data_IF_992001646189
#
_entry.id   IF_992001646189
#
_cell.length_a   1.000
_cell.length_b   1.000
_cell.length_c   1.000
_cell.angle_alpha   90.00
_cell.angle_beta   90.00
_cell.angle_gamma   90.00
#
_symmetry.space_group_name_H-M   'P 1'
#
loop_
_entity.id
_entity.type
_entity.pdbx_description
1 polymer ?
#
# COMPACT_ATOMS: atom_id res chain seq x y z
N UNK A 1 -9.04 26.75 14.64
CA UNK A 1 -9.83 25.55 14.23
C UNK A 1 -9.98 25.18 12.96
N UNK A 2 -9.93 26.14 11.54
CA UNK A 2 -10.18 26.10 10.21
C UNK A 2 -8.86 25.08 9.76
N UNK A 3 -7.59 24.61 10.14
CA UNK A 3 -6.21 23.66 9.59
C UNK A 3 -7.08 22.39 10.26
N UNK A 4 -7.60 21.99 11.39
CA UNK A 4 -7.97 20.83 11.77
C UNK A 4 -8.79 20.21 10.47
N UNK A 5 -9.79 21.00 10.69
CA UNK A 5 -10.74 20.40 9.96
C UNK A 5 -10.54 20.41 8.10
N UNK A 6 -9.80 20.98 8.29
CA UNK A 6 -9.21 20.63 6.55
C UNK A 6 -8.13 19.60 6.49
N UNK A 7 -7.45 19.17 7.41
CA UNK A 7 -6.83 17.68 7.75
C UNK A 7 -7.84 17.07 7.50
N UNK A 8 -8.85 17.09 8.73
CA UNK A 8 -9.68 16.05 8.28
C UNK A 8 -10.29 15.68 6.90
N UNK A 9 -10.34 16.43 6.12
CA UNK A 9 -10.80 16.57 5.48
C UNK A 9 -10.38 15.74 4.20
N UNK A 10 -8.96 16.22 4.15
CA UNK A 10 -7.98 15.56 3.41
C UNK A 10 -7.72 14.33 3.73
N UNK A 11 -7.96 13.87 4.82
CA UNK A 11 -7.42 12.21 5.58
C UNK A 11 -8.63 11.52 5.22
N UNK A 12 -10.00 12.15 5.42
CA UNK A 12 -11.36 11.30 5.05
C UNK A 12 -11.07 10.89 3.30
N UNK A 13 -10.92 12.03 2.83
CA UNK A 13 -10.78 11.36 1.24
C UNK A 13 -9.61 10.50 0.85
N UNK A 14 -8.60 10.63 1.48
CA UNK A 14 -7.46 9.14 1.62
C UNK A 14 -7.78 8.07 2.22
N UNK A 15 -8.65 8.05 2.97
CA UNK A 15 -8.99 6.94 4.00
C UNK A 15 -10.56 6.14 2.80
N UNK A 16 -11.01 6.91 1.86
CA UNK A 16 -12.19 6.95 1.06
C UNK A 16 -11.58 5.92 0.21
N UNK A 17 -10.43 6.94 -0.77
CA UNK A 17 -9.99 6.45 -1.60
C UNK A 17 -8.97 4.91 -1.26
N UNK A 18 -8.41 4.60 -0.17
CA UNK A 18 -8.24 3.82 0.24
C UNK A 18 -8.87 2.65 0.11
N UNK A 19 -10.66 2.59 0.99
CA UNK A 19 -10.77 1.92 0.51
C UNK A 19 -11.44 1.32 -0.46
N UNK A 20 -12.26 2.17 -1.30
CA UNK A 20 -12.68 2.12 -2.70
C UNK A 20 -12.03 1.43 -3.42
N UNK A 21 -10.77 2.07 -3.82
CA UNK A 21 -9.89 1.39 -5.04
C UNK A 21 -8.66 0.93 -4.51
N UNK A 22 -7.75 1.19 -3.59
CA UNK A 22 -6.44 0.57 -3.55
C UNK A 22 -6.73 -0.57 -2.60
N UNK A 23 -7.41 -0.96 -1.42
CA UNK A 23 -8.32 -2.39 -0.63
C UNK A 23 -7.92 -3.26 -1.67
N UNK A 24 -9.42 -3.36 -3.04
CA UNK A 24 -9.54 -4.30 -3.80
C UNK A 24 -8.35 -4.63 -4.36
N UNK A 25 -7.34 -3.98 -4.87
CA UNK A 25 -6.84 -3.80 -5.30
C UNK A 25 -5.29 -4.60 -5.12
N UNK A 26 -4.88 -4.04 -3.81
CA UNK A 26 -3.91 -4.83 -3.18
C UNK A 26 -4.46 -6.66 -2.33
N UNK A 27 -5.36 -6.74 -2.95
CA UNK A 27 -6.52 -8.31 -1.78
C UNK A 27 -6.29 -9.07 -3.38
N UNK A 28 -6.36 -8.41 -4.28
CA UNK A 28 -6.58 -9.08 -6.01
C UNK A 28 -4.88 -9.70 -6.23
N UNK A 29 -3.55 -8.44 -5.72
CA UNK A 29 -2.06 -8.57 -5.90
C UNK A 29 -2.27 -9.46 -4.48
N UNK A 30 -2.21 -9.58 -3.47
CA UNK A 30 -2.01 -10.68 -2.77
C UNK A 30 -2.25 -11.74 -2.77
N UNK A 31 -3.59 -12.31 -3.38
CA UNK A 31 -3.78 -13.38 -3.76
C UNK A 31 -2.98 -14.04 -4.79
N UNK A 32 -2.64 -13.14 -6.36
CA UNK A 32 -2.37 -13.69 -6.99
C UNK A 32 -0.41 -14.24 -6.78
N UNK A 33 -0.28 -13.47 -5.52
CA UNK A 33 1.78 -13.54 -5.10
C UNK A 33 1.23 -14.53 -4.06
N UNK A 34 0.09 -14.54 -3.41
CA UNK A 34 0.18 -16.19 -2.66
C UNK A 34 0.02 -17.40 -3.61
N UNK A 35 -0.22 -17.03 -4.71
CA UNK A 35 -0.78 -18.02 -5.42
C UNK A 35 1.35 -18.57 -6.45
N UNK A 36 2.00 -17.52 -6.17
CA UNK A 36 3.24 -18.03 -6.74
C UNK A 36 3.46 -16.97 -7.91
N UNK A 37 2.95 -16.18 -8.08
CA UNK A 37 2.62 -15.34 -9.37
C UNK A 37 3.55 -13.98 -8.96
N UNK A 38 4.61 -13.43 -9.88
CA UNK A 38 5.58 -12.54 -9.97
C UNK A 38 4.93 -11.08 -10.42
N UNK A 39 4.96 -10.45 -9.58
CA UNK A 39 4.54 -8.67 -10.09
C UNK A 39 5.03 -8.69 -11.29
N UNK A 40 3.51 -7.88 -12.55
CA UNK A 40 3.88 -6.98 -13.37
C UNK A 40 4.73 -5.46 -13.53
N UNK A 41 4.95 -4.94 -14.29
CA UNK A 41 5.22 -4.00 -14.38
C UNK A 41 4.35 -2.77 -14.05
N UNK A 42 2.98 -3.22 -13.92
CA UNK A 42 1.76 -2.50 -13.94
C UNK A 42 1.83 -2.73 -12.69
N UNK A 43 1.89 -3.69 -11.82
CA UNK A 43 1.85 -4.21 -10.00
C UNK A 43 2.82 -3.27 -9.54
N UNK A 44 3.96 -3.31 -10.28
CA UNK A 44 5.23 -2.22 -9.49
C UNK A 44 4.81 -1.11 -9.23
N UNK A 45 4.16 -0.33 -10.35
CA UNK A 45 4.19 0.93 -10.65
C UNK A 45 2.71 1.01 -9.54
N UNK A 46 1.81 0.45 -9.31
CA UNK A 46 0.83 0.52 -8.60
C UNK A 46 1.51 0.80 -7.19
N UNK A 47 2.51 -0.14 -6.58
CA UNK A 47 2.75 0.16 -5.46
C UNK A 47 4.05 1.26 -5.10
N UNK A 48 4.37 1.37 -5.97
CA UNK A 48 5.18 2.84 -6.39
C UNK A 48 4.61 3.89 -5.79
N UNK A 49 3.49 3.86 -6.42
CA UNK A 49 2.34 5.16 -6.21
C UNK A 49 1.50 5.31 -5.02
N UNK A 50 1.38 3.95 -4.57
CA UNK A 50 1.24 3.92 -2.86
C UNK A 50 2.05 4.12 -1.93
N UNK A 51 3.20 3.84 -1.97
CA UNK A 51 4.39 4.42 -1.38
C UNK A 51 4.55 5.60 -1.04
N UNK A 52 4.51 6.41 -2.39
CA UNK A 52 4.44 7.26 -2.24
C UNK A 52 3.76 8.56 -1.96
N UNK A 53 2.06 8.40 -1.63
CA UNK A 53 1.15 8.70 -1.13
C UNK A 53 1.42 8.72 0.26
N UNK A 54 1.70 7.56 1.00
CA UNK A 54 2.12 7.20 2.12
C UNK A 54 3.05 7.85 2.63
N UNK A 55 4.08 8.53 1.88
CA UNK A 55 5.71 9.10 2.32
C UNK A 55 5.09 10.63 2.30
N UNK A 56 3.88 11.12 1.06
CA UNK A 56 3.39 12.38 1.17
C UNK A 56 2.11 13.14 2.09
N UNK A 57 1.63 11.74 2.97
CA UNK A 57 0.41 11.97 3.94
C UNK A 57 1.68 11.67 5.62
N UNK A 58 2.89 11.11 5.57
CA UNK A 58 3.23 10.73 6.55
C UNK A 58 3.26 11.95 7.68
N UNK A 59 3.55 13.28 7.21
CA UNK A 59 3.81 14.56 8.35
C UNK A 59 2.15 14.70 8.81
N UNK A 60 1.16 14.39 8.01
CA UNK A 60 -0.06 14.70 8.49
C UNK A 60 -0.86 13.08 9.79
N UNK A 61 -0.16 12.15 9.39
CA UNK A 61 -0.35 11.38 10.60
C UNK A 61 0.88 11.45 11.68
N UNK A 62 1.76 11.67 11.67
CA UNK A 62 3.01 12.61 12.88
C UNK A 62 2.35 13.80 13.50
N UNK A 63 1.68 14.43 12.77
CA UNK A 63 0.53 15.91 13.43
C UNK A 63 -0.76 15.01 14.05
N UNK A 64 -1.37 13.74 13.92
CA UNK A 64 -2.62 13.57 14.11
C UNK A 64 -1.99 12.11 14.49
N UNK A 65 -2.13 11.41 15.68
CA UNK A 65 -1.63 10.16 16.20
C UNK A 65 -2.48 9.13 16.17
N UNK A 66 -3.71 9.95 16.15
CA UNK A 66 -5.56 8.77 16.27
C UNK A 66 -4.95 7.90 14.64
N UNK A 67 -3.89 8.29 13.46
CA UNK A 67 -4.88 7.53 12.80
C UNK A 67 -2.89 6.56 12.37
N UNK A 68 -2.38 6.76 13.36
CA UNK A 68 -1.04 5.96 13.26
C UNK A 68 -1.67 4.30 13.09
N UNK A 69 -2.14 3.81 13.84
CA UNK A 69 -2.76 2.50 13.80
C UNK A 69 -2.87 1.88 12.22
N UNK A 70 -3.94 2.85 11.77
CA UNK A 70 -4.34 3.10 10.48
C UNK A 70 -3.37 3.04 9.24
N UNK A 71 -2.36 3.79 9.33
CA UNK A 71 -1.17 4.04 8.66
C UNK A 71 -0.29 2.19 8.98
N UNK A 72 0.20 2.05 9.56
CA UNK A 72 0.94 0.58 10.13
C UNK A 72 0.43 -0.28 9.97
N UNK A 73 -0.91 -0.69 9.99
CA UNK A 73 -1.78 -1.74 9.36
C UNK A 73 -1.70 -1.42 7.54
N UNK A 74 -1.97 -0.17 7.17
CA UNK A 74 -1.88 -0.21 5.62
C UNK A 74 -0.94 -0.58 4.85
N UNK A 75 0.64 -0.29 5.59
CA UNK A 75 2.08 -0.27 4.97
C UNK A 75 2.18 -1.90 5.44
N UNK A 76 1.72 -2.39 6.45
CA UNK A 76 2.23 -4.16 6.86
C UNK A 76 1.40 -4.67 5.53
N UNK A 77 0.22 -4.56 5.24
CA UNK A 77 -0.21 -5.06 3.97
C UNK A 77 0.91 -4.86 2.68
N UNK A 78 0.88 -3.83 1.94
CA UNK A 78 1.82 -3.80 1.06
C UNK A 78 2.92 -4.66 1.31
N UNK A 79 3.71 -4.43 2.21
CA UNK A 79 4.83 -5.23 3.06
C UNK A 79 4.66 -6.26 2.71
N UNK A 80 4.02 -7.11 3.42
CA UNK A 80 3.71 -8.94 3.10
C UNK A 80 3.55 -8.87 1.45
N UNK A 81 2.97 -8.25 1.08
CA UNK A 81 2.60 -8.27 -0.86
C UNK A 81 4.22 -8.43 -1.34
N UNK A 82 4.67 -7.41 -1.10
CA UNK A 82 6.17 -7.25 -1.95
C UNK A 82 7.40 -8.12 -1.20
N UNK A 83 6.92 -8.52 -0.24
CA UNK A 83 8.20 -9.35 0.40
C UNK A 83 7.83 -10.92 -0.26
N UNK A 84 6.19 -11.41 -0.53
CA UNK A 84 5.25 -12.36 -1.16
C UNK A 84 5.98 -12.43 -2.17
N UNK A 85 5.79 -11.37 -3.38
CA UNK A 85 6.60 -11.19 -4.42
C UNK A 85 7.71 -11.23 -4.91
N UNK A 86 9.06 -10.86 -3.91
CA UNK A 86 10.16 -10.97 -3.97
C UNK A 86 10.49 -12.69 -4.01
N UNK A 87 9.66 -13.17 -3.28
CA UNK A 87 10.06 -14.70 -3.34
C UNK A 87 9.59 -15.57 -4.44
N UNK A 88 8.69 -15.14 -4.67
CA UNK A 88 8.14 -15.85 -6.29
C UNK A 88 9.38 -15.32 -7.09
N UNK A 89 9.77 -13.89 -7.29
CA UNK A 89 10.71 -13.46 -8.57
C UNK A 89 11.96 -14.19 -8.63
N UNK A 90 12.45 -14.69 -7.07
CA UNK A 90 13.72 -14.95 -6.99
C UNK A 90 13.60 -16.68 -7.08
N UNK A 91 12.45 -17.56 -6.45
CA UNK A 91 12.55 -18.72 -7.22
C UNK A 91 11.87 -19.05 -8.91
N UNK A 92 11.33 -17.77 -9.29
CA UNK A 92 10.98 -17.85 -10.80
C UNK A 92 12.80 -17.74 -11.85
N UNK A 93 13.95 -16.68 -10.85
CA UNK A 93 14.87 -16.68 -11.11
C UNK A 93 15.83 -18.26 -11.21
N UNK A 94 15.52 -18.54 -10.21
CA UNK A 94 16.17 -19.83 -9.96
C UNK A 94 16.04 -21.18 -10.53
N UNK A 95 14.98 -20.90 -10.83
CA UNK A 95 14.32 -22.13 -12.00
C UNK A 95 14.53 -21.68 -13.59
N UNK A 96 15.57 -20.21 -14.12
CA UNK A 96 15.50 -20.19 -15.70
C UNK A 96 16.39 -21.06 -15.93
N UNK A 97 16.73 -21.88 -16.48
CA UNK A 97 17.68 -22.54 -16.97
C UNK A 97 19.15 -22.01 -18.18
#
# INVERSE_FOLDING_TARGET
MAEISKDIGVLTAIAERMVQWRLPRAQKLKERVDQGEVLTDSDIAFLQRVFRDAVAIAPLVERNPQYRPLAVNAMAIYRDITAKALKNQEAKSTRRP
#
